data_IF_616019299541
#
_entry.id   IF_616019299541
#
_cell.length_a   1.000
_cell.length_b   1.000
_cell.length_c   1.000
_cell.angle_alpha   90.00
_cell.angle_beta   90.00
_cell.angle_gamma   90.00
#
_symmetry.space_group_name_H-M   'P 1'
#
loop_
_entity.id
_entity.type
_entity.pdbx_description
1 polymer ?
#
# COMPACT_ATOMS: atom_id res chain seq x y z
N UNK A 1 5.75 -34.96 -1.24
CA UNK A 1 4.70 -33.81 -0.56
C UNK A 1 3.44 -33.91 -0.82
N UNK A 2 2.06 -34.14 -0.13
CA UNK A 2 1.12 -33.67 -1.19
C UNK A 2 0.38 -32.40 -1.59
N UNK A 3 -0.30 -32.40 -2.27
CA UNK A 3 -0.34 -31.25 -3.09
C UNK A 3 -0.84 -29.72 -2.14
N UNK A 4 -1.87 -30.71 -1.63
CA UNK A 4 -2.55 -29.72 0.00
C UNK A 4 -1.03 -29.40 0.65
N UNK A 5 -0.21 -29.67 1.38
CA UNK A 5 0.67 -30.05 2.11
C UNK A 5 1.83 -28.64 1.24
N UNK A 6 2.03 -28.71 -0.04
CA UNK A 6 2.60 -27.80 -0.61
C UNK A 6 2.08 -26.69 -0.81
N UNK A 7 0.97 -26.71 -1.01
CA UNK A 7 0.18 -25.33 -1.25
C UNK A 7 0.25 -24.35 0.41
N UNK A 8 -0.21 -25.41 1.26
CA UNK A 8 0.13 -24.95 2.74
C UNK A 8 1.47 -23.87 3.11
N UNK A 9 2.61 -25.05 2.72
CA UNK A 9 3.37 -24.50 2.97
C UNK A 9 4.33 -23.29 2.12
N UNK A 10 3.99 -23.08 0.99
CA UNK A 10 4.49 -22.11 -0.11
C UNK A 10 3.57 -20.91 0.64
N UNK A 11 2.46 -20.83 0.84
CA UNK A 11 1.92 -19.58 1.94
C UNK A 11 2.78 -19.43 3.06
N UNK A 12 3.05 -20.63 4.19
CA UNK A 12 4.35 -20.19 5.29
C UNK A 12 5.25 -19.84 4.54
N UNK A 13 5.91 -19.82 3.74
CA UNK A 13 7.40 -19.21 2.94
C UNK A 13 7.16 -18.23 2.74
N UNK A 14 5.67 -17.64 2.48
CA UNK A 14 5.59 -16.31 1.61
C UNK A 14 5.23 -15.60 2.65
N UNK A 15 4.56 -15.80 3.67
CA UNK A 15 4.07 -15.01 4.85
C UNK A 15 5.15 -14.74 5.80
N UNK A 16 6.14 -15.93 5.84
CA UNK A 16 7.69 -15.69 7.02
C UNK A 16 8.79 -14.29 6.55
N UNK A 17 8.47 -14.74 4.76
CA UNK A 17 9.37 -13.61 4.20
C UNK A 17 9.20 -12.19 4.35
N UNK A 18 7.86 -12.40 4.20
CA UNK A 18 7.36 -11.13 3.74
C UNK A 18 7.82 -10.03 5.66
N UNK A 19 7.38 -11.19 7.03
CA UNK A 19 8.15 -10.71 7.82
C UNK A 19 9.65 -10.80 8.10
N UNK A 20 10.17 -11.22 7.82
CA UNK A 20 11.98 -11.53 8.13
C UNK A 20 12.29 -9.49 6.94
N UNK A 21 11.22 -9.53 6.00
CA UNK A 21 11.07 -8.04 5.49
C UNK A 21 11.14 -6.86 5.91
N UNK A 22 10.26 -7.01 6.64
CA UNK A 22 9.32 -6.06 7.66
C UNK A 22 10.30 -6.18 8.89
N UNK A 23 11.25 -7.13 9.18
CA UNK A 23 11.77 -6.74 10.74
C UNK A 23 13.60 -6.18 10.64
N UNK A 24 13.79 -6.56 9.18
CA UNK A 24 15.24 -6.11 8.97
C UNK A 24 15.25 -4.35 7.80
N UNK A 25 13.84 -4.37 7.68
CA UNK A 25 13.69 -3.21 6.97
C UNK A 25 14.65 -3.45 5.26
N UNK A 26 14.70 -4.29 5.11
CA UNK A 26 15.26 -4.78 3.58
C UNK A 26 14.31 -5.64 2.96
N UNK A 27 14.79 -4.92 1.57
CA UNK A 27 14.20 -6.16 0.69
C UNK A 27 14.96 -7.63 -0.03
N UNK A 28 15.97 -7.82 0.96
CA UNK A 28 16.61 -9.41 0.90
C UNK A 28 16.58 -9.56 1.69
N UNK A 29 16.26 -10.86 1.77
CA UNK A 29 16.05 -12.11 2.73
C UNK A 29 17.03 -13.13 2.95
N UNK A 30 17.81 -13.84 3.45
CA UNK A 30 18.58 -14.86 3.42
C UNK A 30 17.81 -15.98 3.31
N UNK A 31 18.01 -17.08 2.54
CA UNK A 31 16.90 -17.99 2.44
C UNK A 31 17.11 -19.06 4.15
N UNK A 32 18.09 -19.00 4.21
CA UNK A 32 18.43 -19.64 5.63
C UNK A 32 17.44 -19.12 7.10
N UNK A 33 17.40 -17.45 7.04
CA UNK A 33 16.21 -17.31 8.10
C UNK A 33 14.95 -17.95 8.13
N UNK A 34 14.01 -18.16 6.65
CA UNK A 34 12.87 -17.96 6.56
C UNK A 34 12.84 -19.90 6.58
N UNK A 35 13.76 -20.55 6.36
CA UNK A 35 14.38 -22.37 7.21
C UNK A 35 14.10 -22.24 8.18
N UNK A 36 15.16 -21.51 8.82
CA UNK A 36 15.26 -21.72 10.54
C UNK A 36 14.08 -21.14 10.83
N UNK A 37 12.92 -20.44 10.59
CA UNK A 37 12.00 -19.93 11.30
C UNK A 37 11.01 -20.88 10.88
N UNK A 38 11.03 -21.61 9.86
CA UNK A 38 10.08 -22.70 9.74
C UNK A 38 10.32 -24.08 9.91
N UNK A 39 11.08 -24.40 10.82
CA UNK A 39 12.16 -25.16 10.68
C UNK A 39 11.93 -26.57 9.86
N UNK A 40 12.34 -26.11 8.93
CA UNK A 40 12.74 -26.59 7.40
C UNK A 40 13.90 -27.10 6.80
N UNK A 41 13.79 -27.93 5.33
CA UNK A 41 15.64 -27.22 5.27
C UNK A 41 15.54 -26.34 4.25
N UNK A 42 16.63 -25.78 3.33
CA UNK A 42 16.62 -24.28 2.90
C UNK A 42 16.52 -24.70 1.01
N UNK A 43 16.82 -26.19 1.07
CA UNK A 43 16.91 -26.94 -0.66
C UNK A 43 15.32 -26.50 -0.67
N UNK A 44 14.31 -26.91 0.47
CA UNK A 44 12.63 -27.02 0.28
C UNK A 44 12.41 -25.50 -0.23
N UNK A 45 12.62 -24.85 0.75
CA UNK A 45 11.94 -23.24 0.83
C UNK A 45 12.62 -22.74 -0.61
N UNK A 46 14.04 -22.99 -0.62
CA UNK A 46 14.66 -22.58 -1.94
C UNK A 46 13.62 -22.87 -3.30
N UNK A 47 13.57 -24.23 -3.21
CA UNK A 47 12.44 -24.88 -4.74
C UNK A 47 11.49 -24.17 -4.66
N UNK A 48 10.90 -24.18 -3.59
CA UNK A 48 8.89 -23.63 -3.45
C UNK A 48 8.98 -22.33 -4.03
N UNK A 49 10.09 -21.22 -3.45
CA UNK A 49 9.83 -20.22 -3.74
C UNK A 49 10.63 -19.86 -5.65
N UNK A 50 11.55 -20.23 -5.63
CA UNK A 50 11.77 -20.42 -7.29
C UNK A 50 10.69 -20.58 -8.06
N UNK A 51 9.20 -21.22 -7.90
CA UNK A 51 8.25 -22.12 -7.99
C UNK A 51 7.43 -21.00 -8.06
N UNK A 52 7.47 -20.08 -6.50
CA UNK A 52 6.18 -19.72 -6.48
C UNK A 52 6.66 -18.19 -7.45
N UNK A 53 7.82 -17.79 -7.80
CA UNK A 53 8.38 -16.46 -8.56
C UNK A 53 7.88 -17.13 -10.14
N UNK A 54 8.32 -18.12 -10.78
CA UNK A 54 7.64 -18.82 -12.11
C UNK A 54 6.51 -18.54 -12.15
N UNK A 55 6.06 -19.00 -11.12
CA UNK A 55 4.34 -19.04 -10.95
C UNK A 55 3.51 -17.49 -11.19
N UNK A 56 4.37 -16.80 -10.76
CA UNK A 56 3.96 -14.96 -10.49
C UNK A 56 2.95 -14.92 -8.91
N UNK A 57 3.02 -16.09 -8.21
CA UNK A 57 2.64 -16.32 -6.83
C UNK A 57 2.89 -15.61 -5.80
N UNK A 58 4.54 -15.38 -6.21
CA UNK A 58 5.85 -13.84 -5.35
C UNK A 58 6.06 -13.28 -6.48
N UNK A 59 6.25 -11.69 -5.87
CA UNK A 59 6.62 -10.71 -6.81
C UNK A 59 7.65 -10.59 -5.99
N UNK A 60 9.04 -11.10 -6.66
CA UNK A 60 10.29 -11.14 -6.66
C UNK A 60 11.49 -11.71 -7.04
N UNK A 61 12.81 -11.73 -7.34
CA UNK A 61 13.83 -12.27 -7.61
C UNK A 61 14.48 -13.55 -6.60
N UNK A 62 15.15 -14.76 -7.19
CA UNK A 62 16.19 -15.35 -6.22
C UNK A 62 17.85 -15.21 -6.49
N UNK A 63 18.33 -14.03 -5.78
CA UNK A 63 19.66 -13.96 -5.83
C UNK A 63 20.61 -15.45 -5.73
N UNK A 64 20.88 -16.65 -6.57
CA UNK A 64 22.10 -17.45 -6.30
C UNK A 64 23.25 -17.08 -5.38
N UNK A 65 23.70 -16.17 -5.74
CA UNK A 65 25.30 -15.92 -5.15
C UNK A 65 25.04 -15.42 -3.66
N UNK A 66 24.29 -14.97 -3.22
CA UNK A 66 23.67 -14.79 -2.10
C UNK A 66 22.93 -15.53 -1.55
N UNK A 67 22.44 -16.28 -1.87
CA UNK A 67 20.96 -17.26 -1.68
C UNK A 67 20.07 -16.40 -0.67
N UNK A 68 19.42 -15.10 -1.83
CA UNK A 68 18.88 -13.90 -0.77
C UNK A 68 17.56 -14.53 -1.99
N UNK A 69 16.29 -14.20 -1.25
CA UNK A 69 15.21 -13.63 -1.41
C UNK A 69 15.42 -12.03 -2.10
N UNK A 70 15.21 -11.55 -3.01
CA UNK A 70 14.31 -10.10 -3.15
C UNK A 70 13.57 -10.20 -3.52
N UNK A 71 12.41 -9.52 -3.22
CA UNK A 71 11.30 -9.08 -2.51
C UNK A 71 11.11 -7.34 -4.20
N UNK A 72 10.07 -7.78 -4.92
CA UNK A 72 10.01 -6.63 -6.06
C UNK A 72 8.61 -6.38 -5.27
N UNK A 73 8.51 -4.82 -4.45
CA UNK A 73 7.33 -4.12 -4.10
C UNK A 73 6.51 -4.35 -5.58
N UNK A 74 4.93 -4.33 -5.23
CA UNK A 74 4.77 -3.72 -6.36
C UNK A 74 4.65 -2.29 -6.88
N UNK A 75 4.61 -2.34 -7.57
CA UNK A 75 4.98 -0.32 -8.52
C UNK A 75 3.36 -0.54 -7.78
N UNK A 76 2.96 1.63 -6.91
CA UNK A 76 1.61 1.69 -6.90
C UNK A 76 0.88 2.07 -8.41
N UNK A 77 0.13 2.01 -8.06
CA UNK A 77 -1.18 2.20 -9.36
C UNK A 77 -1.38 3.18 -9.33
N UNK A 78 -1.83 3.95 -10.50
CA UNK A 78 -2.74 5.65 -10.08
C UNK A 78 -4.11 4.67 -9.97
N UNK A 79 -4.80 5.79 -9.28
CA UNK A 79 -5.73 5.86 -8.44
C UNK A 79 -6.85 5.56 -9.69
N UNK A 80 -6.35 6.62 -11.07
CA UNK A 80 -7.53 6.56 -12.34
C UNK A 80 -7.58 5.89 -12.77
N UNK A 81 -6.38 5.83 -13.74
CA UNK A 81 -6.22 4.69 -14.92
C UNK A 81 -5.67 3.07 -14.69
N UNK A 82 -5.34 2.86 -13.16
CA UNK A 82 -4.59 1.77 -12.82
C UNK A 82 -3.35 1.17 -13.27
N UNK A 83 -2.64 2.11 -14.27
CA UNK A 83 -1.60 1.69 -14.48
C UNK A 83 -0.17 2.02 -13.36
N UNK A 84 0.39 0.73 -13.24
CA UNK A 84 1.55 0.82 -12.19
C UNK A 84 2.71 2.17 -12.72
N UNK A 85 2.93 3.16 -11.05
CA UNK A 85 3.79 4.20 -11.26
C UNK A 85 5.19 3.74 -10.49
N UNK A 86 5.75 4.63 -10.85
CA UNK A 86 7.22 4.91 -9.86
C UNK A 86 6.99 5.32 -8.63
N UNK A 87 7.46 5.23 -6.98
CA UNK A 87 6.76 5.71 -6.05
C UNK A 87 7.79 7.29 -6.14
N UNK A 88 8.35 7.78 -7.31
CA UNK A 88 8.76 8.72 -7.37
C UNK A 88 7.85 10.37 -8.41
N UNK A 89 7.36 9.16 -9.58
CA UNK A 89 6.86 10.02 -10.06
C UNK A 89 5.36 10.71 -9.59
N UNK A 90 5.63 11.92 -9.86
CA UNK A 90 4.15 13.15 -9.40
C UNK A 90 3.01 13.15 -10.32
N UNK A 91 3.45 12.55 -11.52
CA UNK A 91 2.39 12.67 -12.48
C UNK A 91 2.67 10.84 -13.19
N UNK A 92 1.27 10.69 -13.69
CA UNK A 92 1.12 9.80 -14.46
C UNK A 92 1.27 9.83 -15.72
N UNK A 93 2.26 9.28 -16.52
CA UNK A 93 2.54 8.95 -18.02
C UNK A 93 1.86 8.56 -18.40
N UNK A 94 0.88 7.79 -18.62
CA UNK A 94 -0.64 7.45 -19.13
C UNK A 94 -1.85 8.17 -19.00
N UNK A 95 -2.54 8.59 -18.01
CA UNK A 95 -3.35 9.24 -18.07
C UNK A 95 -2.83 11.02 -18.04
N UNK A 96 -1.77 11.70 -17.53
CA UNK A 96 -1.35 12.92 -17.04
C UNK A 96 -2.00 13.45 -15.99
N UNK A 97 -2.56 12.49 -15.54
CA UNK A 97 -3.01 12.77 -13.88
C UNK A 97 -2.12 12.97 -12.75
N UNK A 98 -1.72 14.78 -11.84
CA UNK A 98 -0.94 15.26 -11.08
C UNK A 98 -1.74 14.55 -9.93
N UNK A 99 -0.38 13.82 -9.22
CA UNK A 99 -1.08 13.21 -7.45
C UNK A 99 -0.84 14.52 -7.01
N UNK A 100 -1.59 14.02 -5.62
CA UNK A 100 -1.25 15.80 -4.54
C UNK A 100 -0.80 15.12 -3.51
N UNK A 101 0.03 16.09 -2.50
CA UNK A 101 0.42 15.23 -1.17
C UNK A 101 -0.49 15.27 -0.48
N UNK A 102 -0.60 14.36 0.37
CA UNK A 102 -1.77 14.64 1.59
C UNK A 102 -1.14 15.80 2.42
N UNK A 103 -2.43 16.56 3.32
CA UNK A 103 -2.09 17.46 3.96
C UNK A 103 -1.43 17.56 5.19
N UNK A 104 -1.52 16.16 5.45
CA UNK A 104 -0.77 15.50 6.95
C UNK A 104 0.10 14.97 6.80
N UNK A 105 0.26 13.56 6.01
CA UNK A 105 1.42 12.70 5.80
C UNK A 105 2.78 13.54 5.07
N UNK A 106 2.46 14.18 4.69
CA UNK A 106 3.08 14.98 2.70
C UNK A 106 3.91 13.71 2.06
N UNK A 107 3.18 12.48 2.24
CA UNK A 107 3.28 11.74 0.82
C UNK A 107 2.63 12.16 0.04
N UNK A 108 2.98 11.53 -1.47
CA UNK A 108 1.68 11.36 -2.67
C UNK A 108 0.17 10.45 -2.03
N UNK A 109 -0.51 10.89 -2.74
CA UNK A 109 -1.97 10.09 -2.65
C UNK A 109 -1.72 9.38 -3.59
N UNK A 110 -1.82 7.64 -3.53
CA UNK A 110 -2.35 7.21 -4.46
C UNK A 110 -3.20 6.27 -4.78
N UNK A 111 -4.51 6.48 -3.87
CA UNK A 111 -5.77 5.92 -3.52
C UNK A 111 -6.71 7.17 -4.01
N UNK A 112 -7.65 7.35 -3.87
CA UNK A 112 -8.68 8.45 -4.18
C UNK A 112 -8.92 9.33 -3.20
N UNK A 113 -8.36 11.04 -3.20
CA UNK A 113 -8.50 11.43 -2.32
C UNK A 113 -9.53 12.01 -1.83
N UNK A 114 -9.77 12.00 -0.07
CA UNK A 114 -10.31 12.68 0.53
C UNK A 114 -9.98 14.04 0.37
N UNK A 115 -11.25 14.47 0.11
CA UNK A 115 -10.84 16.86 0.09
C UNK A 115 -11.71 17.35 1.18
N UNK A 116 -11.47 18.12 1.40
CA UNK A 116 -12.63 19.17 2.10
C UNK A 116 -13.34 19.84 1.53
N UNK A 117 -14.79 19.89 1.58
CA UNK A 117 -15.21 20.61 1.00
C UNK A 117 -15.50 21.78 0.88
N UNK A 118 -14.60 22.99 1.76
CA UNK A 118 -14.32 23.92 1.87
C UNK A 118 -13.21 24.36 1.19
N UNK A 119 -11.82 23.90 1.32
CA UNK A 119 -10.99 24.25 1.02
C UNK A 119 -9.95 23.76 0.13
N UNK A 120 -10.98 22.50 -0.36
CA UNK A 120 -10.50 21.53 -1.27
C UNK A 120 -8.89 21.08 -1.18
N UNK A 121 -8.19 21.35 0.13
CA UNK A 121 -7.51 20.57 0.52
C UNK A 121 -7.56 18.71 0.61
N UNK A 122 -6.54 18.46 -0.18
CA UNK A 122 -6.32 16.24 -0.06
C UNK A 122 -5.90 16.43 0.97
N UNK A 123 -6.34 14.46 0.99
CA UNK A 123 -5.58 14.05 2.29
C UNK A 123 -5.84 12.25 1.82
N UNK A 124 -4.79 11.41 2.33
CA UNK A 124 -5.52 10.27 2.40
C UNK A 124 -6.93 9.86 3.11
N UNK A 125 -7.85 8.85 3.16
CA UNK A 125 -8.91 9.07 3.77
C UNK A 125 -8.84 8.44 5.00
N UNK A 126 -7.62 7.99 5.28
CA UNK A 126 -7.82 6.77 6.61
C UNK A 126 -6.86 8.59 7.57
N UNK A 127 -6.10 9.19 7.19
CA UNK A 127 -5.76 10.10 7.66
C UNK A 127 -6.29 11.21 8.11
N UNK A 128 -7.25 11.56 7.08
CA UNK A 128 -8.30 13.18 7.35
C UNK A 128 -9.07 12.20 8.21
N UNK A 129 -9.56 11.50 8.23
CA UNK A 129 -10.98 10.75 9.24
C UNK A 129 -10.42 10.53 10.72
N UNK A 130 -8.83 10.15 10.88
CA UNK A 130 -8.51 9.88 11.81
C UNK A 130 -8.12 11.62 12.84
N UNK A 131 -7.91 12.42 11.77
CA UNK A 131 -7.50 13.59 12.29
C UNK A 131 -8.59 14.32 12.34
N UNK A 132 -10.12 14.26 12.12
CA UNK A 132 -11.20 14.75 12.35
C UNK A 132 -12.12 14.26 13.69
N UNK A 133 -11.51 12.94 13.95
CA UNK A 133 -11.52 11.73 15.44
C UNK A 133 -10.81 12.48 16.66
N UNK A 134 -9.72 12.81 16.25
CA UNK A 134 -8.49 13.73 17.73
C UNK A 134 -9.01 15.23 17.58
N UNK A 135 -9.34 15.87 17.08
CA UNK A 135 -9.82 17.26 16.61
C UNK A 135 -11.25 17.29 17.09
N UNK A 136 -12.05 16.27 17.82
CA UNK A 136 -13.83 16.39 17.31
C UNK A 136 -14.06 17.12 18.71
N UNK A 137 -14.58 18.50 18.72
CA UNK A 137 -15.02 18.82 19.60
C UNK A 137 -16.63 18.18 20.14
N UNK A 138 -16.72 17.59 21.21
CA UNK A 138 -17.53 17.08 21.95
C UNK A 138 -18.96 17.31 21.97
N UNK A 139 -19.06 18.90 22.11
CA UNK A 139 -20.79 19.49 22.04
C UNK A 139 -21.39 19.41 20.39
N UNK A 140 -20.41 19.68 19.70
CA UNK A 140 -20.72 19.90 17.80
C UNK A 140 -20.87 18.61 17.33
N UNK A 141 -19.59 17.65 18.36
CA UNK A 141 -20.06 15.92 17.19
C UNK A 141 -18.51 16.65 16.06
N UNK A 142 -18.16 17.94 16.03
CA UNK A 142 -17.12 17.79 14.63
C UNK A 142 -15.92 18.34 14.60
N UNK A 143 -15.13 17.68 14.07
CA UNK A 143 -13.78 18.15 13.84
C UNK A 143 -13.44 19.28 12.91
N UNK A 144 -12.43 19.97 13.13
CA UNK A 144 -11.72 20.84 12.09
C UNK A 144 -10.88 20.58 11.13
N UNK A 145 -11.18 21.33 9.95
CA UNK A 145 -10.00 20.67 8.81
C UNK A 145 -8.68 21.10 9.22
N UNK A 146 -7.45 20.55 9.43
CA UNK A 146 -6.29 20.94 9.33
C UNK A 146 -5.71 22.47 8.61
N UNK A 147 -5.96 22.73 7.72
CA UNK A 147 -5.61 23.71 6.87
C UNK A 147 -6.60 25.15 6.75
N UNK A 148 -8.16 24.89 6.93
CA UNK A 148 -8.38 25.81 6.73
C UNK A 148 -9.41 26.00 7.79
N UNK A 149 -9.51 25.30 9.15
CA UNK A 149 -10.22 25.34 10.38
C UNK A 149 -12.03 25.45 10.43
N UNK A 150 -12.50 24.55 9.24
CA UNK A 150 -14.02 24.52 9.18
C UNK A 150 -14.82 23.44 9.74
N UNK A 151 -15.01 23.43 10.53
CA UNK A 151 -15.73 22.21 11.74
C UNK A 151 -16.28 21.23 10.33
N UNK A 152 -16.48 20.07 10.42
CA UNK A 152 -16.29 19.19 9.55
C UNK A 152 -16.55 17.53 10.34
N UNK A 153 -17.98 16.98 10.20
CA UNK A 153 -18.26 15.66 10.83
C UNK A 153 -17.12 14.63 9.87
N UNK A 154 -16.55 13.54 10.13
CA UNK A 154 -16.75 12.37 8.95
C UNK A 154 -16.99 12.00 7.83
N UNK A 155 -18.48 12.31 7.84
CA UNK A 155 -19.23 12.21 6.75
C UNK A 155 -19.06 13.35 5.25
N UNK A 156 -18.89 14.48 6.22
CA UNK A 156 -18.42 15.37 5.26
C UNK A 156 -17.31 15.47 4.29
N UNK A 157 -16.62 14.59 4.31
CA UNK A 157 -15.44 14.11 3.47
C UNK A 157 -16.15 14.09 2.17
N UNK A 158 -15.51 14.50 0.98
CA UNK A 158 -16.10 14.20 -0.48
C UNK A 158 -14.75 13.66 -0.74
N UNK A 159 -14.84 12.74 -1.96
CA UNK A 159 -14.18 11.82 -2.75
C UNK A 159 -13.84 12.83 -3.52
N UNK A 160 -12.94 12.47 -4.42
CA UNK A 160 -12.26 13.68 -5.80
C UNK A 160 -13.21 12.90 -6.57
N UNK A 161 -13.53 11.66 -6.98
CA UNK A 161 -14.45 11.49 -7.85
C UNK A 161 -16.14 11.92 -8.50
N UNK A 162 -16.63 12.02 -6.83
CA UNK A 162 -17.56 12.90 -6.34
C UNK A 162 -17.58 14.19 -6.84
N UNK A 163 -16.44 14.83 -6.48
CA UNK A 163 -16.56 16.18 -7.37
C UNK A 163 -16.38 16.16 -8.83
N UNK A 164 -16.25 15.71 -9.34
CA UNK A 164 -16.78 15.15 -10.75
C UNK A 164 -17.55 15.12 -11.17
N UNK A 165 -18.74 14.23 -10.91
CA UNK A 165 -19.72 14.21 -10.95
C UNK A 165 -20.60 15.27 -10.57
N UNK A 166 -20.64 16.01 -9.99
CA UNK A 166 -21.02 17.42 -9.16
C UNK A 166 -20.61 18.58 -10.67
N UNK A 167 -20.16 18.36 -11.50
CA UNK A 167 -19.48 19.39 -12.18
C UNK A 167 -20.52 19.13 -13.83
N UNK A 168 -20.58 17.86 -13.82
CA UNK A 168 -20.83 17.03 -15.22
C UNK A 168 -22.73 16.79 -15.04
N UNK A 169 -23.36 16.90 -13.85
CA UNK A 169 -24.71 16.60 -13.61
C UNK A 169 -25.32 18.03 -14.40
N UNK A 170 -25.38 17.93 -15.97
CA UNK A 170 -26.77 19.08 -16.20
C UNK A 170 -28.35 18.00 -16.71
#
# INVERSE_FOLDING_TARGET
>A
MKENDKTFLKKLIKDSALECMMEFNDARVPIYFIANRLNKEENIVRELFQEMILNKEFSGEYDPDGDFIIYKRPLPKCYSCGVPMDEREKKCNNCGLELRLCMLCKKYIREVPAICPKCKSAAHEDHFRDWLRMDMNKETGKGSCPVCGVPLHPSDIMKEDDLYKSYFSF
#
